data_IF_676555800653
#
_entry.id   IF_676555800653
#
_cell.length_a   1.000
_cell.length_b   1.000
_cell.length_c   1.000
_cell.angle_alpha   90.00
_cell.angle_beta   90.00
_cell.angle_gamma   90.00
#
_symmetry.space_group_name_H-M   'P 1'
#
loop_
_entity.id
_entity.type
_entity.pdbx_description
1 polymer ?
#
# COMPACT_ATOMS: atom_id res chain seq x y z
N UNK A 1 14.31 -4.65 6.03
CA UNK A 1 13.22 -6.00 5.29
C UNK A 1 12.78 -4.90 4.31
N UNK A 2 12.41 -6.09 3.18
CA UNK A 2 11.59 -5.61 2.26
C UNK A 2 10.51 -5.01 2.12
N UNK A 3 9.68 -4.81 1.26
CA UNK A 3 7.99 -4.35 1.12
C UNK A 3 7.55 -4.62 -0.03
N UNK A 4 6.61 -5.50 0.05
CA UNK A 4 5.64 -5.81 -1.41
C UNK A 4 4.34 -4.97 -0.89
N UNK A 5 3.59 -4.31 -2.03
CA UNK A 5 2.56 -4.21 -2.16
C UNK A 5 1.84 -3.69 -3.21
N UNK A 6 0.78 -3.17 -3.00
CA UNK A 6 0.22 -2.99 -4.87
C UNK A 6 -1.58 -3.01 -4.10
N UNK A 7 -2.03 -2.84 -6.22
CA UNK A 7 -3.51 -2.81 -6.20
C UNK A 7 -3.87 -3.59 -7.18
N UNK A 8 -4.92 -4.54 -7.11
CA UNK A 8 -5.58 -5.55 -9.10
C UNK A 8 -7.08 -4.58 -8.71
N UNK A 9 -7.37 -4.36 -9.62
CA UNK A 9 -8.62 -3.47 -10.20
C UNK A 9 -9.32 -4.19 -11.07
N UNK A 10 -11.11 -4.17 -11.42
CA UNK A 10 -11.52 -4.41 -12.50
C UNK A 10 -10.91 -3.51 -13.47
N UNK A 11 -11.20 -3.94 -14.94
CA UNK A 11 -10.51 -2.89 -16.15
C UNK A 11 -11.99 -2.20 -16.37
N UNK A 12 -11.95 -0.77 -16.40
CA UNK A 12 -13.09 0.41 -16.82
C UNK A 12 -13.93 0.40 -16.19
N UNK A 13 -13.41 -0.42 -15.13
CA UNK A 13 -15.03 0.00 -13.46
C UNK A 13 -15.04 0.96 -12.79
N UNK A 14 -13.62 1.28 -12.51
CA UNK A 14 -14.02 2.78 -11.58
C UNK A 14 -14.58 4.11 -12.39
N UNK A 15 -15.26 4.95 -11.41
CA UNK A 15 -15.61 5.95 -11.88
C UNK A 15 -14.61 7.01 -11.55
N UNK A 16 -14.05 8.39 -11.45
CA UNK A 16 -13.22 9.24 -11.93
C UNK A 16 -12.75 9.49 -10.32
N UNK A 17 -13.40 9.61 -9.53
CA UNK A 17 -13.62 10.05 -7.91
C UNK A 17 -12.92 8.65 -7.22
N UNK A 18 -13.40 7.28 -7.94
CA UNK A 18 -13.02 6.26 -7.18
C UNK A 18 -11.40 6.37 -8.25
N UNK A 19 -11.39 6.56 -9.19
CA UNK A 19 -9.42 6.67 -9.66
C UNK A 19 -8.66 6.99 -8.59
N UNK A 20 -8.66 8.84 -8.58
CA UNK A 20 -8.19 9.62 -8.10
C UNK A 20 -8.18 9.14 -5.95
N UNK A 21 -9.22 8.40 -5.87
CA UNK A 21 -8.70 7.85 -4.80
C UNK A 21 -8.07 6.77 -4.70
N UNK A 22 -7.91 5.57 -5.83
CA UNK A 22 -6.76 4.83 -5.92
C UNK A 22 -5.46 5.24 -6.14
N UNK A 23 -5.41 6.29 -6.67
CA UNK A 23 -4.02 7.44 -7.19
C UNK A 23 -3.46 7.30 -5.62
N UNK A 24 -4.40 8.24 -4.81
CA UNK A 24 -4.39 8.36 -3.35
C UNK A 24 -3.31 7.52 -2.57
N UNK A 25 -4.36 6.36 -2.45
CA UNK A 25 -3.82 4.65 -1.63
C UNK A 25 -2.78 4.10 -2.52
N UNK A 26 -2.40 4.57 -4.21
CA UNK A 26 -1.11 3.78 -3.80
C UNK A 26 0.00 4.81 -3.56
N UNK A 27 -0.23 6.03 -3.98
CA UNK A 27 0.74 6.87 -3.18
C UNK A 27 1.78 6.80 -2.00
N UNK A 28 -0.15 6.55 -1.21
CA UNK A 28 0.22 6.71 0.89
C UNK A 28 0.74 5.10 0.56
N UNK A 29 0.63 4.21 -0.34
CA UNK A 29 1.20 2.75 0.20
C UNK A 29 2.66 2.42 -0.26
N UNK A 30 2.76 3.61 -1.25
CA UNK A 30 4.19 3.67 -1.75
C UNK A 30 5.17 4.30 -0.60
N UNK A 31 4.46 5.37 0.00
CA UNK A 31 5.45 6.48 0.82
C UNK A 31 5.51 5.80 2.04
N UNK A 32 4.54 5.09 2.86
CA UNK A 32 4.51 4.07 3.84
C UNK A 32 5.36 3.02 3.73
N UNK A 33 5.66 2.81 2.83
CA UNK A 33 6.17 1.45 2.46
C UNK A 33 8.01 1.60 3.02
N UNK A 34 8.57 2.64 2.74
CA UNK A 34 10.02 3.29 2.98
C UNK A 34 10.39 2.94 4.46
N UNK A 35 9.66 2.25 5.22
CA UNK A 35 9.73 1.75 6.68
C UNK A 35 10.59 0.41 6.49
N UNK A 36 9.96 -0.38 5.35
CA UNK A 36 10.95 -1.49 4.82
C UNK A 36 12.29 -1.86 4.31
N UNK A 37 12.17 -0.72 3.53
CA UNK A 37 13.56 -0.78 3.18
C UNK A 37 13.69 0.87 1.94
N UNK A 38 14.80 1.11 1.82
CA UNK A 38 15.05 2.34 1.24
C UNK A 38 16.32 2.40 0.11
N UNK A 39 16.81 1.43 0.29
CA UNK A 39 17.91 1.26 -0.94
C UNK A 39 17.32 1.32 -2.73
N UNK A 40 16.67 0.72 -2.16
CA UNK A 40 15.81 1.15 -4.21
C UNK A 40 14.06 1.01 -3.28
N UNK A 41 13.22 1.31 -4.58
CA UNK A 41 12.04 1.47 -5.25
C UNK A 41 11.97 0.92 -6.77
N UNK A 42 10.88 -0.31 -6.88
CA UNK A 42 10.27 -0.62 -7.98
C UNK A 42 8.44 -0.93 -8.41
N UNK A 43 8.36 -0.71 -9.81
CA UNK A 43 7.02 -0.36 -9.39
C UNK A 43 7.00 -1.65 -10.96
N UNK A 44 5.81 -2.11 -11.23
CA UNK A 44 5.15 -2.41 -12.28
C UNK A 44 3.70 -2.27 -12.24
N UNK A 45 3.02 -1.22 -13.62
CA UNK A 45 1.97 -1.32 -13.89
C UNK A 45 1.50 -2.17 -15.68
N UNK A 46 0.62 -2.52 -15.00
CA UNK A 46 0.14 -3.49 -16.21
C UNK A 46 -1.46 -3.93 -16.49
N UNK A 47 -1.38 -3.15 -17.58
CA UNK A 47 -3.19 -3.46 -18.08
C UNK A 47 -3.24 -4.88 -18.94
N UNK A 48 -3.97 -5.22 -20.32
CA UNK A 48 -4.20 -6.20 -21.03
C UNK A 48 -3.04 -6.33 -22.48
N UNK A 49 -2.93 -4.74 -22.07
CA UNK A 49 -2.07 -4.44 -23.27
C UNK A 49 -0.84 -3.74 -23.34
N UNK A 50 -0.68 -3.29 -22.15
CA UNK A 50 0.74 -2.69 -21.84
C UNK A 50 1.20 -3.52 -20.63
N UNK A 51 2.33 -2.68 -20.34
CA UNK A 51 3.54 -2.93 -18.88
C UNK A 51 4.37 -2.07 -18.67
N UNK A 52 4.14 -1.73 -18.18
CA UNK A 52 5.70 -0.51 -17.58
C UNK A 52 6.28 -1.00 -16.60
N UNK A 53 7.77 -1.29 -16.70
CA UNK A 53 8.13 -1.84 -15.15
C UNK A 53 9.48 -0.48 -14.73
N UNK A 54 9.17 0.49 -13.96
CA UNK A 54 9.71 1.10 -13.39
C UNK A 54 10.85 1.25 -12.31
N UNK A 55 12.17 1.12 -12.09
CA UNK A 55 12.64 1.01 -11.56
C UNK A 55 13.75 2.29 -10.68
N UNK A 56 13.96 2.31 -9.80
CA UNK A 56 15.37 3.73 -9.03
C UNK A 56 15.50 3.49 -8.00
N UNK A 57 16.76 4.05 -7.81
CA UNK A 57 17.62 3.82 -6.34
C UNK A 57 17.20 5.07 -5.54
N UNK A 58 16.11 5.76 -5.73
CA UNK A 58 14.95 6.76 -4.86
C UNK A 58 14.76 5.68 -3.57
N UNK A 59 14.34 6.21 -2.23
CA UNK A 59 13.48 5.29 -1.33
C UNK A 59 12.28 6.07 -1.92
N UNK A 60 11.45 5.18 -1.50
CA UNK A 60 9.97 5.38 -1.86
C UNK A 60 9.35 6.63 -1.40
N UNK A 61 9.42 7.16 -0.11
CA UNK A 61 9.25 8.21 0.76
C UNK A 61 9.98 9.62 -0.67
N UNK A 62 11.14 9.77 -1.42
CA UNK A 62 11.70 10.53 -2.32
C UNK A 62 11.58 10.28 -3.61
N UNK A 63 10.82 9.16 -4.27
CA UNK A 63 10.03 9.20 -5.03
C UNK A 63 8.94 9.45 -5.16
N UNK A 64 7.86 9.57 -4.27
CA UNK A 64 6.80 9.89 -4.06
C UNK A 64 6.74 11.53 -4.28
N UNK A 65 8.16 12.04 -3.72
CA UNK A 65 7.85 13.67 -3.61
C UNK A 65 8.43 14.13 -4.94
N UNK A 66 8.63 13.16 -5.68
CA UNK A 66 9.76 13.76 -7.24
C UNK A 66 8.53 13.71 -8.66
N UNK A 67 9.30 14.65 -9.43
CA UNK A 67 8.07 14.61 -10.75
C UNK A 67 8.04 13.18 -11.38
N UNK A 68 9.18 12.41 -10.89
CA UNK A 68 8.73 11.08 -11.64
C UNK A 68 7.32 10.79 -11.08
N UNK A 69 7.48 10.40 -9.83
CA UNK A 69 5.89 9.93 -9.53
C UNK A 69 4.78 10.57 -9.92
N UNK A 70 4.82 11.81 -10.66
CA UNK A 70 3.47 12.38 -11.05
C UNK A 70 3.50 11.82 -12.69
N UNK A 71 4.69 11.55 -13.32
CA UNK A 71 4.70 10.89 -14.72
C UNK A 71 4.27 9.08 -14.31
N UNK A 72 4.11 8.43 -13.25
CA UNK A 72 4.05 7.23 -13.17
C UNK A 72 2.46 7.48 -12.63
N UNK A 73 2.01 8.11 -12.17
CA UNK A 73 0.58 8.29 -11.94
C UNK A 73 -0.21 8.21 -13.10
N UNK A 74 0.58 9.25 -14.03
CA UNK A 74 -0.54 9.48 -15.46
C UNK A 74 -0.67 8.29 -15.92
N UNK A 75 0.38 7.17 -15.48
CA UNK A 75 0.18 5.96 -16.19
C UNK A 75 -0.67 4.80 -15.70
N UNK A 76 -1.29 4.84 -14.90
CA UNK A 76 -2.47 4.60 -13.81
C UNK A 76 -3.62 4.82 -14.37
N UNK A 77 -4.58 4.26 -15.14
CA UNK A 77 -5.80 4.77 -16.14
C UNK A 77 -7.35 3.63 -15.81
N UNK A 78 -7.75 4.31 -16.29
CA UNK A 78 -8.92 2.89 -15.97
C UNK A 78 -8.81 1.41 -16.62
N UNK A 79 -7.93 1.07 -17.74
CA UNK A 79 -7.48 0.05 -18.30
C UNK A 79 -6.25 -0.88 -17.30
N UNK A 80 -5.63 -0.30 -16.25
CA UNK A 80 -4.88 -0.82 -15.58
C UNK A 80 -5.38 -1.88 -14.91
N UNK A 81 -4.85 -3.23 -14.86
CA UNK A 81 -5.47 -4.20 -13.58
C UNK A 81 -4.61 -4.13 -12.40
N UNK A 82 -3.60 -4.02 -12.65
CA UNK A 82 -2.45 -4.31 -11.48
C UNK A 82 -1.32 -3.30 -11.53
N UNK A 83 -1.32 -2.75 -10.37
CA UNK A 83 0.19 -2.14 -9.79
C UNK A 83 0.73 -2.76 -8.38
N UNK A 84 2.04 -3.35 -9.03
CA UNK A 84 3.22 -4.00 -8.06
C UNK A 84 3.91 -3.28 -7.55
N UNK A 85 4.11 -3.06 -6.23
CA UNK A 85 5.23 -2.15 -5.90
C UNK A 85 6.17 -3.22 -4.88
N UNK A 86 7.30 -2.65 -4.77
CA UNK A 86 8.39 -3.26 -4.08
C UNK A 86 9.43 -2.19 -3.62
N UNK A 87 9.81 -2.10 -2.45
CA UNK A 87 10.88 -1.57 -1.48
C UNK A 87 11.93 -2.29 -1.16
N UNK A 88 13.25 -2.09 -1.47
CA UNK A 88 14.47 -3.17 -1.18
C UNK A 88 15.02 -1.96 0.36
N UNK A 89 15.22 -3.62 1.14
CA UNK A 89 16.20 -3.34 1.78
C UNK A 89 17.26 -4.58 1.71
N UNK A 90 18.78 -4.16 0.75
CA UNK A 90 19.44 -4.98 0.22
C UNK A 90 20.32 -5.99 1.15
N UNK A 91 19.89 -7.15 0.97
CA UNK A 91 20.58 -8.26 1.78
C UNK A 91 21.93 -8.96 1.14
N UNK A 92 21.58 -9.23 -0.20
CA UNK A 92 22.16 -10.04 -1.16
C UNK A 92 22.40 -9.11 -2.38
N UNK A 93 23.59 -8.88 -3.26
CA UNK A 93 23.36 -8.52 -4.36
C UNK A 93 23.60 -6.99 -4.04
N UNK A 94 24.20 -5.98 -4.83
CA UNK A 94 25.02 -4.65 -5.23
C UNK A 94 23.66 -3.91 -5.20
N UNK A 95 23.58 -3.13 -4.95
CA UNK A 95 22.32 -1.84 -4.72
C UNK A 95 22.50 -1.46 -6.40
N UNK A 96 22.01 -2.00 -7.40
CA UNK A 96 21.93 -1.22 -8.79
C UNK A 96 20.16 -1.59 -9.16
N UNK A 97 19.65 -0.41 -10.01
CA UNK A 97 18.41 -0.59 -10.98
C UNK A 97 18.22 -1.90 -11.55
N UNK A 98 18.95 -2.90 -11.50
CA UNK A 98 19.02 -3.76 -12.61
C UNK A 98 18.74 -5.01 -11.29
N UNK A 99 18.92 -4.78 -9.98
CA UNK A 99 18.60 -5.79 -8.96
C UNK A 99 17.69 -5.02 -8.19
N UNK A 100 17.22 -4.25 -8.38
CA UNK A 100 15.62 -3.50 -7.54
C UNK A 100 14.81 -4.93 -8.59
N UNK A 101 13.33 -5.18 -7.33
CA UNK A 101 12.19 -5.50 -7.95
C UNK A 101 11.57 -4.47 -8.80
N UNK A 102 10.58 -4.99 -9.35
CA UNK A 102 10.08 -6.60 -9.89
C UNK A 102 11.30 -7.42 -10.38
N UNK A 103 11.34 -8.40 -10.73
CA UNK A 103 12.33 -8.67 -12.01
C UNK A 103 10.84 -9.18 -12.77
N UNK A 104 11.57 -9.31 -14.41
CA UNK A 104 11.11 -9.89 -15.59
C UNK A 104 12.03 -11.11 -15.97
N UNK A 105 11.05 -12.03 -15.89
CA UNK A 105 11.72 -13.37 -16.59
C UNK A 105 10.45 -14.37 -17.23
N UNK A 106 10.86 -13.80 -18.53
CA UNK A 106 10.23 -14.63 -19.84
C UNK A 106 8.40 -13.52 -19.57
N UNK A 107 7.57 -14.22 -19.00
CA UNK A 107 6.04 -13.42 -18.99
C UNK A 107 5.33 -13.39 -17.57
N UNK A 108 6.47 -13.44 -16.75
CA UNK A 108 6.15 -13.43 -14.97
C UNK A 108 7.15 -12.21 -14.60
N UNK A 109 5.66 -11.14 -13.99
CA UNK A 109 6.33 -10.24 -13.42
C UNK A 109 6.37 -10.37 -11.57
N UNK A 110 7.38 -10.14 -11.17
CA UNK A 110 7.10 -10.24 -9.55
C UNK A 110 8.14 -9.57 -8.77
N UNK A 111 7.55 -9.60 -7.67
CA UNK A 111 8.07 -8.96 -6.17
C UNK A 111 8.23 -9.61 -4.92
N UNK A 112 9.64 -10.27 -4.40
CA UNK A 112 9.65 -11.23 -3.18
C UNK A 112 10.44 -10.42 -2.12
N UNK A 113 9.56 -10.23 -0.71
CA UNK A 113 10.42 -10.14 0.15
C UNK A 113 10.15 -11.06 0.97
N UNK A 114 12.21 -11.30 1.07
CA UNK A 114 12.04 -12.26 2.01
C UNK A 114 14.23 -12.68 1.65
N UNK A 115 14.89 -13.78 2.01
CA UNK A 115 15.90 -14.54 1.59
C UNK A 115 15.68 -16.24 0.69
N UNK A 116 16.22 -16.34 -0.25
CA UNK A 116 16.22 -17.66 -0.45
C UNK A 116 17.74 -18.17 -0.22
N UNK A 117 18.27 -19.12 0.34
CA UNK A 117 19.54 -19.90 1.03
C UNK A 117 20.03 -20.15 -0.11
N UNK A 118 19.15 -21.51 -0.82
CA UNK A 118 19.93 -22.28 -2.01
C UNK A 118 19.72 -21.84 -3.12
N UNK A 119 19.50 -20.44 -3.36
CA UNK A 119 19.56 -19.35 -5.01
C UNK A 119 20.52 -20.14 -5.75
N UNK A 120 21.60 -19.95 -5.21
CA UNK A 120 22.65 -20.22 -5.98
C UNK A 120 22.69 -21.92 -6.51
N UNK A 121 22.40 -22.91 -5.81
CA UNK A 121 21.86 -24.37 -6.24
C UNK A 121 21.14 -23.84 -7.23
N UNK A 122 20.18 -23.49 -7.65
CA UNK A 122 18.77 -23.10 -8.11
C UNK A 122 19.47 -22.13 -9.35
N UNK A 123 20.05 -21.16 -9.38
CA UNK A 123 21.02 -20.44 -10.52
C UNK A 123 21.64 -21.10 -11.28
N UNK A 124 22.23 -22.53 -10.79
CA UNK A 124 22.88 -23.06 -11.66
C UNK A 124 22.11 -23.90 -12.50
N UNK A 125 20.69 -24.72 -12.03
CA UNK A 125 20.11 -24.99 -12.57
C UNK A 125 19.27 -24.29 -14.06
N UNK A 126 19.06 -22.90 -13.54
CA UNK A 126 17.89 -22.49 -14.65
C UNK A 126 18.54 -21.59 -15.65
N UNK A 127 19.53 -19.99 -14.63
CA UNK A 127 20.23 -19.57 -15.23
C UNK A 127 21.66 -18.76 -14.49
N UNK A 128 22.57 -19.10 -15.24
CA UNK A 128 23.58 -19.06 -14.43
C UNK A 128 24.29 -17.68 -14.13
N UNK A 129 23.54 -16.41 -14.52
CA UNK A 129 23.68 -15.05 -15.18
C UNK A 129 23.27 -14.41 -13.45
N UNK A 130 22.37 -14.93 -12.48
CA UNK A 130 21.91 -14.63 -11.21
C UNK A 130 22.35 -13.72 -10.39
N UNK A 131 22.07 -12.86 -10.05
CA UNK A 131 23.01 -12.17 -9.58
C UNK A 131 22.25 -11.35 -7.77
N UNK A 132 20.76 -11.50 -7.80
CA UNK A 132 19.93 -11.73 -6.57
C UNK A 132 18.85 -13.01 -6.33
N UNK A 133 18.83 -13.36 -5.09
CA UNK A 133 18.22 -14.81 -4.48
C UNK A 133 16.35 -14.49 -5.44
N UNK A 134 16.15 -13.74 -4.97
CA UNK A 134 14.82 -13.74 -5.67
C UNK A 134 14.99 -14.09 -6.95
N UNK A 135 15.64 -13.55 -8.11
CA UNK A 135 15.25 -13.51 -9.40
C UNK A 135 15.28 -15.59 -9.89
N UNK A 136 15.89 -16.48 -8.75
CA UNK A 136 15.43 -17.72 -9.00
C UNK A 136 14.09 -18.19 -8.96
N UNK A 137 13.25 -17.53 -8.05
CA UNK A 137 11.57 -17.45 -7.68
C UNK A 137 11.01 -17.21 -9.15
N UNK A 138 11.42 -16.50 -9.64
CA UNK A 138 10.46 -15.93 -10.92
C UNK A 138 11.31 -16.62 -12.28
N UNK A 139 12.08 -16.74 -12.17
CA UNK A 139 13.23 -17.97 -13.19
C UNK A 139 12.00 -19.37 -13.22
N UNK A 140 11.85 -20.16 -11.99
CA UNK A 140 11.01 -20.96 -11.96
C UNK A 140 9.43 -21.10 -12.03
N UNK A 141 8.97 -20.33 -12.08
CA UNK A 141 7.37 -19.46 -11.76
C UNK A 141 7.41 -19.66 -13.54
N UNK A 142 8.25 -19.28 -14.19
CA UNK A 142 8.19 -18.50 -15.61
C UNK A 142 8.49 -20.28 -16.42
N UNK A 143 8.86 -21.43 -15.78
CA UNK A 143 9.66 -23.02 -16.37
C UNK A 143 8.56 -23.86 -16.03
N UNK A 144 8.07 -23.81 -14.78
CA UNK A 144 7.17 -24.75 -13.75
C UNK A 144 5.76 -24.41 -14.36
N UNK A 145 4.91 -25.85 -14.37
CA UNK A 145 3.81 -25.30 -14.58
C UNK A 145 2.95 -25.30 -13.38
N UNK A 146 3.29 -26.62 -12.46
CA UNK A 146 2.63 -26.61 -11.06
C UNK A 146 3.49 -25.83 -9.39
N UNK A 147 2.99 -25.09 -9.03
CA UNK A 147 3.51 -23.84 -8.13
C UNK A 147 3.87 -24.95 -6.98
N UNK A 148 3.75 -26.42 -6.78
CA UNK A 148 4.57 -27.48 -5.83
C UNK A 148 5.38 -27.58 -6.22
N UNK A 149 6.17 -27.72 -7.67
CA UNK A 149 7.36 -27.79 -8.14
C UNK A 149 8.11 -27.03 -7.80
N UNK A 150 7.47 -25.71 -8.06
CA UNK A 150 8.76 -24.42 -7.10
C UNK A 150 9.05 -24.21 -6.11
N UNK A 151 8.00 -24.46 -5.18
CA UNK A 151 8.43 -24.62 -3.52
C UNK A 151 8.93 -25.52 -2.61
N UNK A 152 8.82 -26.42 -3.78
CA UNK A 152 9.78 -28.26 -3.13
C UNK A 152 11.30 -27.52 -3.38
N UNK A 153 10.96 -26.66 -4.31
CA UNK A 153 13.06 -26.33 -5.04
C UNK A 153 13.39 -24.98 -4.05
N UNK A 154 12.50 -24.50 -2.95
CA UNK A 154 13.19 -23.30 -2.30
C UNK A 154 13.55 -23.53 -1.12
N UNK A 155 14.30 -23.21 -0.57
CA UNK A 155 14.98 -23.08 0.59
C UNK A 155 14.68 -21.66 1.05
N UNK A 156 14.27 -21.29 2.22
CA UNK A 156 13.95 -19.65 2.41
C UNK A 156 12.72 -19.58 3.12
N UNK A 157 13.29 -18.32 3.47
CA UNK A 157 11.33 -17.32 3.60
C UNK A 157 10.85 -16.27 2.46
N UNK A 158 9.89 -16.18 2.47
CA UNK A 158 9.50 -15.42 1.57
C UNK A 158 7.97 -14.96 1.60
N UNK A 159 7.73 -13.63 0.91
CA UNK A 159 5.87 -13.37 0.60
C UNK A 159 6.58 -13.05 -1.11
N UNK A 160 5.54 -13.30 -1.60
CA UNK A 160 5.68 -12.69 -3.00
C UNK A 160 4.30 -12.12 -3.35
N UNK A 161 4.43 -11.50 -4.53
CA UNK A 161 3.36 -10.96 -5.31
C UNK A 161 4.30 -10.95 -6.99
N UNK A 162 3.07 -11.54 -7.86
CA UNK A 162 3.48 -11.64 -9.01
C UNK A 162 2.32 -12.03 -9.66
N UNK A 163 2.72 -11.65 -11.28
CA UNK A 163 1.50 -11.27 -12.39
C UNK A 163 1.96 -12.52 -13.55
N UNK A 164 1.16 -13.59 -14.38
CA UNK A 164 2.00 -14.32 -15.22
C UNK A 164 1.35 -14.30 -16.24
N UNK A 165 1.76 -15.22 -17.17
CA UNK A 165 2.04 -14.93 -18.52
C UNK A 165 0.79 -13.76 -19.71
N UNK A 166 -0.60 -14.05 -19.01
CA UNK A 166 -1.24 -13.46 -19.79
C UNK A 166 -1.35 -12.08 -19.00
N UNK A 167 -1.09 -11.53 -18.40
CA UNK A 167 -1.28 -10.45 -17.52
C UNK A 167 -2.32 -10.29 -16.90
N UNK A 168 -3.27 -11.50 -16.46
CA UNK A 168 -4.93 -11.55 -16.04
C UNK A 168 -4.82 -12.02 -14.68
N UNK A 169 -4.12 -12.44 -14.08
CA UNK A 169 -3.92 -13.17 -12.92
C UNK A 169 -3.27 -12.18 -12.33
N UNK A 170 -3.36 -11.96 -11.06
CA UNK A 170 -2.55 -11.80 -9.77
C UNK A 170 -2.05 -12.62 -8.82
N UNK A 171 -1.44 -13.09 -8.63
CA UNK A 171 -0.78 -14.04 -7.40
C UNK A 171 -0.49 -13.39 -6.63
N UNK A 172 -0.94 -13.90 -4.92
CA UNK A 172 -0.16 -13.94 -3.66
C UNK A 172 0.26 -14.52 -3.00
N UNK A 173 1.08 -15.06 -1.93
CA UNK A 173 2.18 -16.25 -1.71
C UNK A 173 2.60 -15.77 -0.48
N UNK A 174 2.54 -16.38 0.84
CA UNK A 174 3.76 -16.05 1.81
C UNK A 174 3.90 -16.98 2.90
N UNK A 175 5.11 -17.11 3.65
CA UNK A 175 4.93 -17.94 4.54
C UNK A 175 4.48 -16.96 6.05
N UNK A 176 4.80 -18.08 7.51
CA UNK A 176 5.00 -17.58 8.30
C UNK A 176 5.77 -16.21 8.69
N UNK A 177 6.88 -16.16 8.32
CA UNK A 177 7.51 -15.27 8.91
C UNK A 177 7.64 -14.08 8.08
N UNK A 178 7.10 -14.02 6.83
CA UNK A 178 6.16 -13.08 6.09
C UNK A 178 5.36 -12.61 5.47
N UNK A 179 4.17 -12.01 6.27
CA UNK A 179 2.66 -11.69 6.54
C UNK A 179 2.83 -11.03 5.14
N UNK A 180 1.71 -11.18 4.56
CA UNK A 180 0.97 -10.54 3.49
C UNK A 180 -0.30 -10.02 4.04
N UNK A 181 -1.39 -8.81 3.51
CA UNK A 181 -2.18 -8.12 4.34
C UNK A 181 -3.21 -7.82 3.10
N UNK A 182 -4.36 -7.99 2.96
CA UNK A 182 -5.31 -7.75 1.61
C UNK A 182 -6.60 -7.35 2.28
N UNK A 183 -6.98 -5.99 1.31
CA UNK A 183 -8.40 -5.17 1.68
C UNK A 183 -8.85 -5.03 0.62
N UNK A 184 -10.83 -5.75 0.58
CA UNK A 184 -11.16 -5.12 -0.39
C UNK A 184 -12.31 -4.24 -1.22
N UNK A 185 -12.00 -3.15 -1.56
CA UNK A 185 -12.97 -1.98 -1.91
C UNK A 185 -14.00 -2.81 -2.60
N UNK A 186 -15.24 -2.92 -2.58
CA UNK A 186 -16.00 -4.10 -3.34
C UNK A 186 -16.69 -3.03 -4.29
N UNK A 187 -16.78 -2.12 -3.82
CA UNK A 187 -18.08 -0.92 -4.95
C UNK A 187 -16.45 -0.49 -5.85
N UNK A 188 -15.36 -0.12 -5.92
CA UNK A 188 -14.56 0.24 -7.46
C UNK A 188 -14.13 -1.16 -8.02
N UNK A 189 -14.63 -1.95 -6.94
CA UNK A 189 -13.68 -3.59 -7.67
C UNK A 189 -12.72 -3.49 -7.43
N UNK A 190 -11.83 -3.21 -6.34
CA UNK A 190 -10.36 -3.19 -6.42
C UNK A 190 -9.83 -3.83 -4.82
N UNK A 191 -8.35 -4.15 -5.18
CA UNK A 191 -8.15 -5.29 -4.04
C UNK A 191 -6.79 -4.60 -3.92
N UNK A 192 -6.06 -3.96 -2.48
CA UNK A 192 -5.50 -3.97 -2.21
C UNK A 192 -4.78 -4.88 -1.42
N UNK A 193 -2.74 -4.65 -1.08
CA UNK A 193 -2.00 -5.61 -0.07
C UNK A 193 -1.00 -4.81 0.05
N UNK A 194 -0.87 -5.07 1.11
CA UNK A 194 0.71 -4.99 1.63
C UNK A 194 1.26 -5.83 2.45
N UNK A 195 2.80 -6.01 2.85
CA UNK A 195 3.52 -6.44 3.80
C UNK A 195 3.05 -6.53 5.07
N UNK A 196 2.72 -5.11 5.59
CA UNK A 196 1.90 -4.52 6.86
C UNK A 196 0.55 -4.29 7.26
N UNK A 197 0.04 -4.66 7.59
CA UNK A 197 -1.35 -4.30 8.55
C UNK A 197 -1.24 -2.62 8.73
N UNK A 198 -0.18 -2.16 8.96
CA UNK A 198 0.21 -0.90 9.59
C UNK A 198 -0.24 -0.11 8.16
N UNK A 199 0.65 -0.17 6.99
CA UNK A 199 1.31 0.68 5.84
C UNK A 199 -0.37 -0.23 4.93
N UNK A 200 -1.05 -0.84 5.04
CA UNK A 200 -2.39 -0.56 4.17
C UNK A 200 -3.49 0.20 5.00
N UNK A 201 -2.99 0.22 6.46
CA UNK A 201 -4.04 0.37 7.43
C UNK A 201 -4.10 2.42 7.29
N UNK A 202 -2.95 2.63 7.14
CA UNK A 202 -2.60 4.15 6.69
C UNK A 202 -2.91 4.70 5.51
N UNK A 203 -2.91 3.76 4.86
CA UNK A 203 -2.93 3.96 3.13
C UNK A 203 -4.07 4.08 2.50
N UNK A 204 -4.74 3.31 3.40
CA UNK A 204 -6.65 3.20 3.12
C UNK A 204 -7.21 4.44 3.74
N UNK A 205 -6.70 4.24 5.32
CA UNK A 205 -7.49 5.39 6.32
C UNK A 205 -7.18 7.19 5.68
N UNK A 206 -5.87 7.57 4.93
CA UNK A 206 -5.44 8.50 4.74
C UNK A 206 -6.43 8.99 3.29
N UNK A 207 -6.37 8.02 2.57
CA UNK A 207 -7.17 7.99 1.27
C UNK A 207 -9.09 8.09 1.54
N UNK A 208 -9.21 8.02 2.98
CA UNK A 208 -10.63 8.14 3.38
C UNK A 208 -11.80 6.77 3.28
N UNK A 209 -10.96 5.84 3.22
CA UNK A 209 -11.45 4.40 3.29
C UNK A 209 -11.37 3.46 4.86
N UNK A 210 -12.74 3.58 4.95
CA UNK A 210 -12.59 2.41 6.45
C UNK A 210 -13.04 1.40 5.63
N UNK A 211 -12.26 0.01 6.05
CA UNK A 211 -12.76 -1.11 4.83
C UNK A 211 -11.71 -2.29 6.12
N UNK A 212 -12.47 -3.18 6.07
CA UNK A 212 -11.56 -4.42 7.11
C UNK A 212 -9.84 -5.15 6.11
N UNK A 213 -9.28 -5.11 7.10
CA UNK A 213 -7.80 -5.72 6.36
C UNK A 213 -8.01 -7.11 7.08
N UNK A 214 -7.60 -7.95 6.04
CA UNK A 214 -7.67 -9.60 6.07
C UNK A 214 -6.16 -9.84 6.03
N UNK A 215 -5.39 -10.68 7.18
CA UNK A 215 -3.97 -11.34 6.88
C UNK A 215 -4.63 -12.48 5.98
N UNK A 216 -3.48 -12.68 4.97
CA UNK A 216 -3.69 -14.32 4.54
C UNK A 216 -3.29 -15.48 4.85
N UNK A 217 -3.65 -16.20 4.89
CA UNK A 217 -3.23 -17.81 5.37
C UNK A 217 -1.88 -17.89 4.48
N UNK A 218 -1.13 -18.52 5.21
CA UNK A 218 0.11 -18.82 5.05
C UNK A 218 0.03 -20.36 3.74
N UNK A 219 1.14 -20.61 3.41
CA UNK A 219 1.67 -21.53 2.34
C UNK A 219 0.37 -22.03 1.37
N UNK A 220 -0.39 -21.04 0.97
CA UNK A 220 -1.61 -21.23 -0.19
C UNK A 220 -1.13 -20.42 -1.14
N UNK A 221 -1.51 -20.89 -2.09
CA UNK A 221 -1.04 -19.39 -3.62
C UNK A 221 -2.42 -19.00 -3.92
N UNK A 222 -2.54 -17.89 -3.40
CA UNK A 222 -4.13 -16.94 -3.96
C UNK A 222 -3.91 -16.26 -5.49
N UNK A 223 -4.70 -16.88 -6.64
CA UNK A 223 -5.10 -16.63 -7.84
C UNK A 223 -5.90 -15.39 -8.24
N UNK A 224 -5.96 -14.58 -7.83
CA UNK A 224 -6.87 -13.59 -8.72
C UNK A 224 -6.93 -13.18 -9.78
N UNK A 225 -7.65 -13.51 -10.66
CA UNK A 225 -8.06 -13.11 -12.45
C UNK A 225 -8.91 -12.04 -12.32
N UNK A 226 -8.38 -11.13 -12.53
CA UNK A 226 -8.79 -9.31 -12.95
C UNK A 226 -9.61 -9.50 -13.21
N UNK A 227 -10.58 -10.34 -14.31
CA UNK A 227 -11.68 -10.17 -14.95
C UNK A 227 -12.57 -10.84 -14.36
N UNK A 228 -12.58 -11.22 -13.66
CA UNK A 228 -13.47 -12.60 -12.77
C UNK A 228 -13.84 -12.16 -11.58
N UNK A 229 -12.88 -12.32 -10.83
CA UNK A 229 -12.61 -12.33 -9.72
C UNK A 229 -13.95 -11.82 -9.22
N UNK A 230 -14.18 -10.01 -9.37
CA UNK A 230 -14.68 -9.17 -9.15
C UNK A 230 -16.82 -9.54 -8.75
N UNK A 231 -16.81 -11.30 -9.06
CA UNK A 231 -18.09 -11.89 -9.57
C UNK A 231 -18.54 -12.22 -7.98
N UNK A 232 -17.96 -13.19 -7.47
CA UNK A 232 -17.92 -13.45 -6.42
C UNK A 232 -17.04 -13.28 -4.97
N UNK A 233 -15.86 -12.48 -5.57
CA UNK A 233 -14.80 -11.99 -4.63
C UNK A 233 -14.30 -13.18 -3.74
N UNK A 234 -13.81 -14.37 -4.46
CA UNK A 234 -12.79 -15.50 -4.01
C UNK A 234 -11.45 -15.71 -5.10
N UNK A 235 -10.41 -15.70 -4.49
CA UNK A 235 -9.85 -16.17 -5.41
C UNK A 235 -9.62 -18.04 -5.10
N UNK A 236 -9.05 -18.29 -6.35
CA UNK A 236 -8.85 -19.43 -6.92
C UNK A 236 -7.39 -19.75 -5.71
N UNK A 237 -7.53 -20.92 -5.06
CA UNK A 237 -6.44 -21.30 -3.95
C UNK A 237 -5.85 -22.55 -4.94
N UNK A 238 -4.83 -22.41 -4.49
CA UNK A 238 -4.06 -23.70 -4.38
C UNK A 238 -3.12 -24.19 -3.25
N UNK A 239 -3.17 -24.22 -2.32
CA UNK A 239 -2.50 -25.40 -1.24
C UNK A 239 -1.08 -25.73 -1.56
N UNK A 240 -0.07 -25.14 -0.73
CA UNK A 240 1.43 -25.49 -1.45
C UNK A 240 2.08 -26.10 -0.09
N UNK A 241 2.92 -27.00 -0.14
CA UNK A 241 3.91 -27.46 0.80
C UNK A 241 5.16 -27.05 1.12
N UNK A 242 5.38 -26.19 2.31
CA UNK A 242 6.16 -25.04 1.91
C UNK A 242 7.89 -26.01 2.81
N UNK A 243 9.14 -25.62 2.20
CA UNK A 243 10.00 -26.13 3.17
C UNK A 243 10.29 -25.43 4.76
N UNK A 244 9.02 -25.75 5.84
CA UNK A 244 8.76 -25.16 7.00
C UNK A 244 10.00 -25.84 8.16
N UNK A 245 11.03 -26.43 7.56
CA UNK A 245 12.06 -26.74 8.72
C UNK A 245 13.44 -25.05 8.51
N UNK A 246 13.29 -24.92 7.32
CA UNK A 246 14.44 -23.66 7.59
C UNK A 246 13.91 -22.71 8.63
N UNK A 247 14.90 -22.52 9.46
CA UNK A 247 14.62 -21.65 9.94
C UNK A 247 15.87 -20.58 9.61
N UNK A 248 15.92 -19.27 9.63
CA UNK A 248 16.88 -18.23 9.38
C UNK A 248 17.88 -18.86 10.56
N UNK A 249 19.28 -18.84 10.24
CA UNK A 249 20.39 -18.89 10.82
C UNK A 249 20.13 -17.82 11.55
N UNK A 250 20.18 -17.40 12.69
CA UNK A 250 20.43 -16.42 13.58
C UNK A 250 21.12 -15.29 13.02
N UNK A 251 20.64 -14.41 11.86
CA UNK A 251 21.34 -13.33 11.74
C UNK A 251 21.02 -12.15 12.68
N UNK A 252 20.08 -12.70 13.61
CA UNK A 252 20.18 -11.43 14.65
C UNK A 252 21.61 -11.69 16.01
N UNK A 253 22.48 -12.21 15.24
CA UNK A 253 24.19 -12.17 15.92
C UNK A 253 24.28 -11.06 15.08
N UNK A 254 24.09 -9.98 16.29
CA UNK A 254 24.98 -8.46 16.14
C UNK A 254 25.70 -8.35 14.80
N UNK A 255 24.63 -7.14 14.09
CA UNK A 255 24.94 -6.01 12.86
C UNK A 255 25.77 -5.50 13.96
N UNK A 256 27.21 -5.47 13.74
CA UNK A 256 28.13 -4.61 13.63
C UNK A 256 27.93 -3.60 12.55
N UNK A 257 26.95 -2.58 13.63
CA UNK A 257 26.61 -1.31 12.89
C UNK A 257 28.34 -1.15 12.24
N UNK A 258 28.72 -0.76 10.99
CA UNK A 258 29.88 0.72 10.78
C UNK A 258 29.58 1.54 11.53
N UNK A 259 29.98 1.23 12.58
CA UNK A 259 30.23 3.25 13.18
C UNK A 259 30.80 4.38 12.44
N UNK A 260 30.52 4.58 11.48
CA UNK A 260 30.61 5.51 10.68
C UNK A 260 29.68 6.87 11.64
N UNK A 261 30.25 7.55 12.60
CA UNK A 261 29.66 7.80 13.81
C UNK A 261 28.54 9.18 13.67
N UNK A 262 27.23 8.63 13.08
CA UNK A 262 26.48 9.68 13.82
C UNK A 262 25.15 8.88 14.85
N UNK A 263 24.94 8.57 15.90
CA UNK A 263 23.81 8.33 16.82
C UNK A 263 22.51 8.40 16.39
N UNK A 264 22.21 7.91 15.43
CA UNK A 264 20.96 7.41 15.17
C UNK A 264 20.01 7.00 16.26
N UNK A 265 19.63 7.37 17.02
CA UNK A 265 18.49 7.07 18.20
C UNK A 265 17.52 7.15 16.77
N UNK A 266 16.63 5.41 17.40
CA UNK A 266 15.22 4.66 16.79
C UNK A 266 13.96 5.59 16.89
N UNK A 267 14.65 6.70 17.06
CA UNK A 267 12.90 7.51 17.08
C UNK A 267 12.12 7.54 15.93
N UNK A 268 11.55 6.92 15.24
CA UNK A 268 10.43 6.38 14.42
C UNK A 268 9.32 7.26 15.17
N UNK A 269 8.61 8.85 14.78
CA UNK A 269 8.12 9.62 15.34
C UNK A 269 6.99 9.79 14.44
N UNK A 270 5.78 9.90 14.66
CA UNK A 270 4.49 10.18 13.10
C UNK A 270 5.16 11.57 13.56
N UNK A 271 4.93 12.30 12.28
CA UNK A 271 4.67 13.96 12.32
C UNK A 271 3.64 14.54 13.19
N UNK A 272 4.18 15.43 13.74
CA UNK A 272 3.11 16.07 14.48
C UNK A 272 1.65 16.84 13.89
N UNK A 273 1.79 16.81 12.37
CA UNK A 273 0.87 17.75 11.54
C UNK A 273 -0.01 16.82 11.10
N UNK A 274 0.41 16.24 10.12
CA UNK A 274 0.03 14.89 9.28
C UNK A 274 0.01 13.39 9.60
N UNK A 275 0.70 13.18 10.85
CA UNK A 275 0.49 12.11 10.95
C UNK A 275 1.36 11.04 10.72
N UNK A 276 1.77 11.39 9.60
CA UNK A 276 3.08 10.46 8.74
C UNK A 276 4.14 10.52 9.52
N UNK A 277 4.72 8.78 9.06
CA UNK A 277 6.33 8.82 9.98
C UNK A 277 7.32 9.97 9.22
N UNK A 278 7.93 10.48 10.61
CA UNK A 278 9.19 10.96 10.30
C UNK A 278 10.17 10.78 11.04
N UNK A 279 11.54 10.48 10.58
CA UNK A 279 12.64 10.90 11.38
C UNK A 279 13.37 11.35 12.10
N UNK A 280 13.14 12.68 11.73
CA UNK A 280 13.66 14.42 12.17
C UNK A 280 13.11 14.37 13.85
N UNK A 281 14.18 14.83 14.13
CA UNK A 281 14.51 15.05 15.46
C UNK A 281 13.50 16.32 16.24
N UNK A 282 12.70 16.76 15.20
CA UNK A 282 12.26 17.73 15.73
C UNK A 282 10.08 17.50 15.39
N UNK A 283 10.09 15.57 15.05
CA UNK A 283 8.80 15.29 14.60
C UNK A 283 7.96 16.09 13.57
N UNK A 284 8.67 16.96 12.89
CA UNK A 284 7.73 17.28 11.68
C UNK A 284 8.70 16.59 10.77
N UNK A 285 7.84 16.25 9.27
CA UNK A 285 8.23 16.12 8.71
C UNK A 285 8.97 17.25 7.38
N UNK A 286 8.82 16.81 5.85
CA UNK A 286 10.13 17.79 5.21
C UNK A 286 8.55 18.39 4.84
N UNK A 287 7.55 18.15 4.38
CA UNK A 287 6.47 18.48 3.79
C UNK A 287 5.75 19.34 4.80
N UNK A 288 5.62 18.90 5.82
CA UNK A 288 4.91 19.99 6.94
C UNK A 288 5.63 21.27 6.84
N UNK A 289 7.02 20.68 7.21
CA UNK A 289 7.78 22.03 7.40
C UNK A 289 8.10 22.89 6.45
N UNK A 290 8.32 22.66 4.90
CA UNK A 290 7.94 23.30 3.63
C UNK A 290 6.80 23.87 3.80
N UNK A 291 5.68 23.60 4.17
CA UNK A 291 4.50 24.17 4.58
C UNK A 291 4.32 25.10 5.14
N UNK A 292 5.39 25.26 5.92
CA UNK A 292 5.14 26.55 7.01
C UNK A 292 4.30 26.02 8.46
N UNK A 293 4.03 24.83 8.29
CA UNK A 293 3.47 24.12 10.01
C UNK A 293 4.28 24.66 10.83
N UNK A 294 5.75 25.34 11.37
CA UNK A 294 5.69 25.43 12.31
C UNK A 294 5.26 27.31 12.78
N UNK A 295 4.60 27.85 11.73
CA UNK A 295 4.45 28.75 11.92
C UNK A 295 3.07 29.40 13.00
N UNK A 296 2.55 29.24 14.14
CA UNK A 296 1.60 29.54 14.63
C UNK A 296 1.00 28.48 15.75
N UNK A 297 1.80 27.09 15.57
CA UNK A 297 1.48 26.21 16.49
C UNK A 297 2.24 26.30 17.79
N UNK A 298 1.41 26.26 18.63
CA UNK A 298 1.74 26.29 20.27
C UNK A 298 2.03 24.95 20.85
N UNK A 299 2.67 24.34 21.95
CA UNK A 299 2.52 23.17 22.66
C UNK A 299 2.23 23.23 23.67
N UNK A 300 0.89 23.07 23.95
CA UNK A 300 0.60 23.11 25.87
C UNK A 300 1.59 22.09 26.40
N UNK A 301 1.58 22.63 27.98
CA UNK A 301 1.98 21.80 28.98
C UNK A 301 1.53 20.45 29.08
N UNK A 302 0.52 20.24 28.51
CA UNK A 302 -0.25 18.53 28.07
C UNK A 302 0.46 17.70 27.44
N UNK A 303 1.01 18.65 26.58
CA UNK A 303 1.65 18.16 25.11
C UNK A 303 0.95 18.01 23.91
N UNK A 304 -0.38 18.87 24.14
CA UNK A 304 -1.38 19.01 22.94
C UNK A 304 -0.70 20.15 21.79
N UNK A 305 -0.98 20.12 20.64
CA UNK A 305 -0.63 20.95 20.22
C UNK A 305 -2.16 21.88 19.57
N UNK A 306 -1.60 23.41 19.70
CA UNK A 306 -3.00 24.15 19.46
C UNK A 306 -2.76 25.49 18.90
N UNK A 307 -3.23 25.73 17.64
CA UNK A 307 -3.52 27.58 17.03
C UNK A 307 -4.63 27.98 17.19
N UNK A 308 -5.04 29.16 16.70
CA UNK A 308 -6.35 29.34 16.61
C UNK A 308 -6.79 29.39 15.21
N UNK A 309 -8.00 28.49 14.89
CA UNK A 309 -8.60 28.87 13.31
C UNK A 309 -7.91 30.62 12.88
N UNK A 310 -8.10 30.17 11.72
CA UNK A 310 -7.49 32.30 11.18
C UNK A 310 -9.23 32.27 10.55
N UNK A 311 -10.60 32.03 10.55
CA UNK A 311 -11.61 32.13 10.29
C UNK A 311 -12.56 32.29 11.97
N UNK A 312 -12.78 31.50 12.34
CA UNK A 312 -13.62 31.87 13.81
C UNK A 312 -12.16 32.23 14.71
N UNK A 313 -11.31 32.37 14.70
CA UNK A 313 -10.40 32.60 15.77
C UNK A 313 -10.34 31.48 17.35
N UNK A 314 -11.58 30.70 17.11
CA UNK A 314 -11.09 29.51 18.46
C UNK A 314 -9.64 29.00 18.45
N UNK A 315 -9.27 28.71 19.30
CA UNK A 315 -8.04 27.95 19.73
C UNK A 315 -8.57 26.38 19.75
N UNK A 316 -7.86 25.91 18.79
CA UNK A 316 -8.56 24.63 18.66
C UNK A 316 -7.18 23.58 18.75
N UNK A 317 -7.30 22.27 18.78
CA UNK A 317 -6.27 21.23 19.11
C UNK A 317 -5.43 20.88 17.30
N UNK A 318 -4.46 20.46 17.13
CA UNK A 318 -4.00 20.05 16.10
C UNK A 318 -4.67 18.92 15.14
N UNK A 319 -5.11 18.36 15.70
CA UNK A 319 -5.78 17.14 15.45
C UNK A 319 -7.29 17.69 14.41
N UNK A 320 -7.52 18.45 14.82
CA UNK A 320 -8.54 19.38 14.48
C UNK A 320 -8.86 20.65 13.64
N UNK A 321 -7.35 20.65 13.27
CA UNK A 321 -6.78 21.70 12.28
C UNK A 321 -6.19 21.55 10.93
N UNK A 322 -6.63 22.46 9.72
CA UNK A 322 -6.31 22.38 8.25
C UNK A 322 -5.02 23.28 8.02
N UNK A 323 -4.89 22.91 7.45
CA UNK A 323 -3.29 23.96 6.82
C UNK A 323 -3.79 24.10 5.80
N UNK A 324 -4.19 25.72 5.05
CA UNK A 324 -4.83 26.00 4.02
C UNK A 324 -4.54 27.41 3.19
N UNK A 325 -3.30 26.97 2.40
CA UNK A 325 -3.07 28.64 1.76
C UNK A 325 -2.16 29.09 2.66
N UNK A 326 -1.51 29.06 4.02
CA UNK A 326 -1.07 29.84 4.94
C UNK A 326 -1.34 29.70 5.75
N UNK A 327 -3.05 29.27 6.12
CA UNK A 327 -3.92 30.16 7.61
C UNK A 327 -4.31 28.48 8.48
N UNK A 328 -3.74 28.32 9.47
CA UNK A 328 -5.19 27.05 10.41
C UNK A 328 -6.08 27.09 10.06
N UNK A 329 -7.01 26.59 10.15
CA UNK A 329 -8.94 26.51 10.22
C UNK A 329 -9.33 25.31 10.33
N UNK A 330 -10.16 25.31 11.55
CA UNK A 330 -10.36 23.77 12.20
C UNK A 330 -11.49 23.27 11.07
N UNK A 331 -11.75 22.46 11.57
CA UNK A 331 -12.40 21.40 10.28
C UNK A 331 -13.54 21.97 10.17
N UNK A 332 -14.20 22.33 11.64
CA UNK A 332 -15.65 23.35 11.28
C UNK A 332 -15.66 24.46 10.15
N UNK A 333 -14.49 25.18 10.47
CA UNK A 333 -14.71 26.35 9.67
C UNK A 333 -14.76 25.72 8.17
N UNK A 334 -13.71 24.79 8.12
CA UNK A 334 -13.74 24.54 6.25
C UNK A 334 -14.70 23.44 5.69
N UNK A 335 -15.73 22.66 7.19
CA UNK A 335 -16.45 22.12 6.58
C UNK A 335 -17.68 23.00 6.27
N UNK A 336 -17.48 24.16 6.50
CA UNK A 336 -18.54 25.68 7.30
C UNK A 336 -18.42 26.40 5.33
N UNK A 337 -17.22 26.25 4.92
CA UNK A 337 -17.12 26.55 3.64
C UNK A 337 -17.43 25.98 2.50
N UNK A 338 -17.44 24.52 2.70
CA UNK A 338 -18.04 23.98 1.82
C UNK A 338 -20.03 23.45 1.77
N UNK A 339 -19.92 23.74 2.49
CA UNK A 339 -21.21 24.11 2.65
C UNK A 339 -22.54 25.75 2.42
N UNK A 340 -21.08 26.60 1.95
CA UNK A 340 -21.84 28.14 1.67
C UNK A 340 -21.75 28.00 0.07
N UNK A 341 -20.50 27.27 -0.68
CA UNK A 341 -20.87 27.47 -1.94
C UNK A 341 -22.11 26.35 -2.66
N UNK A 342 -22.61 26.14 -2.44
CA UNK A 342 -23.58 24.69 -2.53
C UNK A 342 -25.47 25.20 -2.14
N UNK A 343 -26.01 25.76 -1.37
CA UNK A 343 -26.83 25.85 -0.59
C UNK A 343 -27.71 26.96 -0.36
N UNK A 344 -28.36 27.31 -1.71
CA UNK A 344 -29.57 28.30 -1.26
C UNK A 344 -31.24 27.35 -1.75
N UNK A 345 -31.43 26.95 -0.87
CA UNK A 345 -32.83 26.50 -0.44
C UNK A 345 -33.45 25.51 -1.05
N UNK A 346 -33.95 24.31 -0.18
CA UNK A 346 -34.99 23.48 -1.03
C UNK A 346 -34.86 22.89 -1.84
N UNK A 347 -33.76 21.53 -1.57
CA UNK A 347 -34.33 20.45 -2.22
C UNK A 347 -33.82 19.30 -1.42
N UNK A 348 -34.41 18.16 -1.69
CA UNK A 348 -34.69 16.79 -1.13
C UNK A 348 -33.32 15.94 -1.06
N UNK A 349 -31.88 16.41 -1.93
CA UNK A 349 -30.98 15.55 -2.72
C UNK A 349 -30.01 15.89 -2.02
N UNK A 350 -30.13 16.11 -0.46
CA UNK A 350 -28.88 16.32 0.59
C UNK A 350 -27.62 15.23 0.61
N UNK A 351 -26.42 15.28 -0.18
CA UNK A 351 -25.25 14.49 -0.25
C UNK A 351 -24.38 14.27 0.95
N UNK A 352 -24.44 13.18 2.02
CA UNK A 352 -23.15 13.02 2.61
C UNK A 352 -22.73 11.84 2.34
N UNK A 353 -21.17 11.96 2.98
CA UNK A 353 -20.50 10.75 2.62
C UNK A 353 -20.71 9.47 4.06
N UNK A 354 -20.60 8.58 3.15
CA UNK A 354 -21.71 7.42 3.78
C UNK A 354 -19.84 6.85 4.50
N UNK A 355 -20.29 6.64 6.07
CA UNK A 355 -19.39 6.23 6.92
C UNK A 355 -18.42 4.72 6.99
N UNK A 356 -18.81 4.01 5.89
CA UNK A 356 -18.23 3.19 5.41
C UNK A 356 -17.10 2.91 4.33
N UNK A 357 -17.52 3.59 3.84
CA UNK A 357 -16.85 3.70 2.01
C UNK A 357 -16.64 5.04 1.62
N UNK A 358 -17.09 5.78 2.42
CA UNK A 358 -17.15 7.63 2.49
C UNK A 358 -17.18 8.12 0.73
N UNK A 359 -17.68 7.20 0.26
CA UNK A 359 -18.78 7.92 -0.83
C UNK A 359 -19.93 8.69 -0.28
N UNK A 360 -20.14 9.99 -1.19
CA UNK A 360 -21.19 10.40 -1.15
C UNK A 360 -22.39 10.04 -1.58
N UNK A 361 -23.87 9.64 -1.02
CA UNK A 361 -25.21 9.79 -1.16
C UNK A 361 -26.02 10.23 -0.41
N UNK A 362 -27.34 10.78 -1.69
CA UNK A 362 -28.27 11.22 -1.32
C UNK A 362 -28.82 10.53 0.16
N UNK A 363 -29.32 11.35 1.24
CA UNK A 363 -29.15 11.30 2.92
C UNK A 363 -30.72 10.24 2.94
N UNK A 364 -31.70 10.36 1.78
CA UNK A 364 -32.62 9.64 1.94
C UNK A 364 -32.33 8.11 1.30
N UNK A 365 -31.58 7.99 0.75
CA UNK A 365 -30.95 6.65 0.65
C UNK A 365 -30.15 6.01 1.29
N UNK A 366 -29.36 7.10 2.90
CA UNK A 366 -28.63 6.00 3.82
C UNK A 366 -29.54 5.59 5.16
N UNK A 367 -28.63 4.84 5.20
CA UNK A 367 -28.97 3.92 6.52
C UNK A 367 -28.64 4.02 7.74
N UNK A 368 -28.85 4.09 9.36
CA UNK A 368 -28.17 4.75 10.19
C UNK A 368 -27.98 2.98 11.04
N UNK A 369 -27.01 2.69 11.12
CA UNK A 369 -26.04 1.79 11.53
C UNK A 369 -25.07 1.54 12.86
N UNK A 370 -25.64 1.86 13.63
CA UNK A 370 -24.84 1.68 15.21
C UNK A 370 -24.04 3.15 15.14
N UNK A 371 -25.38 3.98 14.97
CA UNK A 371 -24.93 5.74 15.11
C UNK A 371 -23.97 5.79 14.01
N UNK A 372 -23.56 5.66 12.50
CA UNK A 372 -22.50 5.58 11.57
C UNK A 372 -23.95 5.88 10.24
N UNK A 373 -23.88 6.41 9.57
CA UNK A 373 -24.97 6.92 8.12
C UNK A 373 -24.34 6.23 7.48
N UNK A 374 -24.24 5.35 6.53
CA UNK A 374 -24.06 4.11 5.57
C UNK A 374 -25.03 3.90 4.86
N UNK A 375 -24.48 4.06 3.18
CA UNK A 375 -25.06 3.63 1.86
C UNK A 375 -25.77 2.53 2.06
N UNK A 376 -26.70 2.51 1.25
CA UNK A 376 -27.39 1.13 0.56
C UNK A 376 -26.95 -0.18 0.46
N UNK A 377 -25.67 0.32 -0.32
CA UNK A 377 -24.26 -1.15 -0.77
C UNK A 377 -23.52 -1.48 1.00
N UNK A 378 -23.34 -0.12 1.28
CA UNK A 378 -22.55 -0.63 2.93
C UNK A 378 -23.81 -1.44 3.94
N UNK A 379 -24.88 -1.19 3.61
CA UNK A 379 -26.11 -1.63 4.86
C UNK A 379 -25.99 -3.03 3.87
N UNK A 380 -26.52 -3.48 2.92
CA UNK A 380 -26.86 -4.75 2.40
C UNK A 380 -25.90 -5.37 2.51
N UNK A 381 -23.85 -5.22 2.37
CA UNK A 381 -22.84 -5.78 3.10
C UNK A 381 -22.80 -6.16 4.17
N UNK A 382 -23.47 -5.23 5.14
CA UNK A 382 -23.47 -6.02 6.73
C UNK A 382 -24.47 -6.62 6.83
N UNK A 383 -25.91 -6.51 6.09
CA UNK A 383 -26.84 -7.92 6.35
C UNK A 383 -26.68 -8.86 5.69
N UNK A 384 -25.72 -9.37 4.57
CA UNK A 384 -25.18 -10.07 4.07
C UNK A 384 -23.86 -10.71 4.35
N UNK A 385 -23.43 -10.56 6.22
CA UNK A 385 -22.01 -10.94 6.52
C UNK A 385 -22.46 -12.43 6.86
N UNK A 386 -22.24 -12.90 5.45
CA UNK A 386 -21.34 -14.41 5.75
C UNK A 386 -20.10 -14.61 6.19
N UNK A 387 -19.47 -14.95 7.42
CA UNK A 387 -18.10 -14.83 7.46
C UNK A 387 -17.50 -15.13 6.12
N UNK A 388 -16.50 -14.57 5.46
CA UNK A 388 -15.72 -14.46 4.58
C UNK A 388 -14.96 -15.99 5.04
N UNK A 389 -15.24 -16.78 3.74
CA UNK A 389 -14.22 -18.13 4.16
C UNK A 389 -13.33 -17.12 3.07
N UNK A 390 -12.13 -17.56 3.43
CA UNK A 390 -11.22 -17.60 2.77
C UNK A 390 -10.49 -18.91 1.88
#
# INVERSE_FOLDING_TARGET
>A
MCGIFGFAKREGWQSESQMDRIEDIVSNLTFESVIRGKDSTGLAIVSKTEKLVYKTLKSSDQLVCSDDWCNILEKIDKDTTVFLGHVRLATTGVVTEQNAHPFVKGSVIGAHNGIIANHNEIAKKIDKNVQVDSEVIFGLLNKKEKYQEVFDLLEGDYALSWIDRDYKNLYLMHEEGRPLYIAYWKKARCLFWASTREILGIALKDAGLCIEIFKLPTDTVYEFNTAEFWKDWKANTVEVETNANWSAPNYYGVGTYYSGGTNYVNNSSHCKFCQMVTYKADGICYKCKDDGYEEGLRLTDGGDWIANCSECKVETKGENLIWINGDYICSYCENKKYTHHHYSNKDSNRMEPCSYCGDFEPVEDMTLLNDHKICKYCNDYEKSRTPFTL
#
